data_IF_148510866124
#
_entry.id   IF_148510866124
#
_cell.length_a   1.000
_cell.length_b   1.000
_cell.length_c   1.000
_cell.angle_alpha   90.00
_cell.angle_beta   90.00
_cell.angle_gamma   90.00
#
_symmetry.space_group_name_H-M   'P 1'
#
loop_
_entity.id
_entity.type
_entity.pdbx_description
1 polymer ?
2 non-polymer ?
3 non-polymer ?
4 non-polymer ?
5 non-polymer ?
6 water ?
#
# COMPACT_ATOMS: atom_id res chain seq x y z
N UNK A 2 5.78 23.64 21.28
CA UNK A 2 6.49 22.42 20.76
C UNK A 2 6.67 22.55 19.25
N UNK A 3 7.91 22.55 18.76
CA UNK A 3 8.10 22.86 17.35
C UNK A 3 7.50 21.79 16.41
N UNK A 4 7.54 20.50 16.82
CA UNK A 4 6.99 19.39 16.01
C UNK A 4 5.48 19.46 16.02
N UNK A 5 4.93 19.87 17.15
CA UNK A 5 3.51 20.18 17.24
C UNK A 5 3.04 21.23 16.23
N UNK A 6 3.72 22.36 16.20
CA UNK A 6 3.43 23.45 15.25
C UNK A 6 3.66 22.96 13.82
N UNK A 7 4.74 22.22 13.61
CA UNK A 7 4.95 21.62 12.28
C UNK A 7 3.87 20.62 11.84
N UNK A 8 3.33 19.85 12.79
CA UNK A 8 2.33 18.81 12.48
C UNK A 8 1.07 19.47 11.98
N UNK A 9 0.72 20.57 12.66
CA UNK A 9 -0.40 21.38 12.26
C UNK A 9 -0.24 21.87 10.83
N UNK A 10 0.95 22.34 10.48
CA UNK A 10 1.17 22.89 9.15
C UNK A 10 1.10 21.82 8.06
N UNK A 11 1.67 20.65 8.36
CA UNK A 11 1.73 19.56 7.39
C UNK A 11 0.32 19.03 7.10
N UNK A 12 -0.48 18.94 8.14
CA UNK A 12 -1.84 18.52 7.97
C UNK A 12 -2.58 19.50 7.09
N UNK A 13 -2.36 20.80 7.32
CA UNK A 13 -3.01 21.83 6.52
C UNK A 13 -2.61 21.78 5.04
N UNK A 14 -1.34 21.51 4.75
CA UNK A 14 -0.84 21.39 3.36
C UNK A 14 -1.22 20.10 2.66
N UNK A 15 -1.24 18.99 3.37
CA UNK A 15 -1.38 17.68 2.67
C UNK A 15 -2.57 16.81 3.13
N UNK A 16 -3.20 17.19 4.25
CA UNK A 16 -4.27 16.43 4.87
C UNK A 16 -3.76 15.26 5.72
N UNK A 17 -2.45 15.05 5.76
CA UNK A 17 -1.85 13.93 6.47
C UNK A 17 -1.65 14.39 7.89
N UNK A 18 -2.16 13.64 8.86
CA UNK A 18 -2.12 14.06 10.25
C UNK A 18 -1.02 13.26 10.93
N UNK A 19 0.13 13.89 11.15
CA UNK A 19 1.27 13.23 11.76
C UNK A 19 1.00 12.88 13.22
N UNK A 20 -0.08 13.40 13.84
CA UNK A 20 -0.41 12.89 15.19
C UNK A 20 -0.84 11.42 15.19
N UNK A 21 -1.16 10.91 14.00
CA UNK A 21 -1.59 9.51 13.76
C UNK A 21 -0.45 8.57 13.37
N UNK A 22 0.76 9.11 13.37
CA UNK A 22 2.00 8.40 13.08
C UNK A 22 2.84 8.37 14.34
N UNK A 23 3.50 7.26 14.56
CA UNK A 23 4.44 7.14 15.68
C UNK A 23 5.35 8.37 15.70
N UNK A 24 5.36 9.08 16.83
CA UNK A 24 6.01 10.40 16.90
C UNK A 24 7.50 10.35 16.83
N UNK A 25 8.14 9.80 17.88
CA UNK A 25 9.61 9.74 17.93
C UNK A 25 10.19 9.36 16.56
N UNK A 26 9.59 8.37 15.94
CA UNK A 26 10.10 7.80 14.69
C UNK A 26 9.97 8.67 13.40
N UNK A 27 8.79 9.27 13.23
CA UNK A 27 8.56 10.14 12.11
C UNK A 27 9.28 11.44 12.36
N UNK A 28 9.28 11.91 13.60
CA UNK A 28 9.98 13.18 13.91
C UNK A 28 11.47 13.09 13.52
N UNK A 29 12.04 11.91 13.73
CA UNK A 29 13.44 11.67 13.40
C UNK A 29 13.68 11.56 11.90
N UNK A 30 12.84 10.80 11.21
CA UNK A 30 12.95 10.74 9.78
C UNK A 30 12.80 12.09 9.08
N UNK A 31 11.92 12.96 9.56
CA UNK A 31 11.68 14.22 8.86
C UNK A 31 12.78 15.23 9.21
N UNK A 32 13.26 15.19 10.45
CA UNK A 32 14.47 15.99 10.89
C UNK A 32 15.64 15.64 9.98
N UNK A 33 15.88 14.35 9.80
CA UNK A 33 16.92 13.87 8.89
C UNK A 33 16.75 14.42 7.49
N UNK A 34 15.53 14.34 6.98
CA UNK A 34 15.25 14.84 5.62
C UNK A 34 15.42 16.38 5.46
N UNK A 35 14.82 17.20 6.34
CA UNK A 35 15.12 18.66 6.29
C UNK A 35 16.63 18.99 6.50
N UNK A 36 17.33 18.23 7.36
CA UNK A 36 18.77 18.51 7.62
C UNK A 36 19.63 18.21 6.41
N UNK A 37 19.30 17.12 5.72
CA UNK A 37 19.96 16.80 4.45
C UNK A 37 19.82 17.95 3.43
N UNK A 38 18.67 18.59 3.41
CA UNK A 38 18.47 19.80 2.58
C UNK A 38 19.03 21.09 3.26
N UNK A 39 19.67 20.94 4.45
CA UNK A 39 20.28 22.09 5.14
C UNK A 39 19.26 23.06 5.78
N UNK A 40 18.01 22.63 5.96
CA UNK A 40 17.15 23.38 6.90
C UNK A 40 17.68 23.25 8.32
N UNK A 41 17.32 24.21 9.18
CA UNK A 41 17.83 24.20 10.53
C UNK A 41 16.69 24.11 11.52
N UNK A 42 15.45 24.16 11.02
CA UNK A 42 14.33 23.93 11.92
C UNK A 42 13.17 23.37 11.13
N UNK A 43 12.19 22.82 11.87
CA UNK A 43 10.91 22.51 11.25
C UNK A 43 10.23 23.78 10.71
N UNK A 44 10.32 24.89 11.47
CA UNK A 44 9.73 26.15 11.03
C UNK A 44 10.21 26.46 9.60
N UNK A 45 11.53 26.42 9.38
CA UNK A 45 12.07 26.83 8.08
C UNK A 45 11.69 25.83 7.01
N UNK A 46 11.64 24.55 7.37
CA UNK A 46 11.28 23.45 6.49
C UNK A 46 9.83 23.66 6.01
N UNK A 47 8.97 23.97 6.97
CA UNK A 47 7.53 24.19 6.70
C UNK A 47 7.40 25.32 5.70
N UNK A 48 8.11 26.42 5.93
CA UNK A 48 8.03 27.60 5.01
C UNK A 48 8.38 27.22 3.55
N UNK A 49 9.42 26.43 3.36
CA UNK A 49 9.77 25.97 2.02
C UNK A 49 8.72 25.06 1.40
N UNK A 50 8.21 24.11 2.19
CA UNK A 50 7.19 23.15 1.69
C UNK A 50 5.97 23.88 1.14
N UNK A 51 5.62 25.03 1.74
CA UNK A 51 4.47 25.83 1.25
C UNK A 51 4.74 26.53 -0.04
N UNK A 52 6.02 26.70 -0.38
CA UNK A 52 6.43 27.44 -1.57
C UNK A 52 7.03 26.52 -2.68
N UNK A 53 7.34 25.25 -2.36
CA UNK A 53 8.02 24.35 -3.32
C UNK A 53 7.30 23.00 -3.42
N UNK A 54 6.48 22.83 -4.46
CA UNK A 54 5.59 21.66 -4.63
C UNK A 54 6.41 20.42 -4.73
N UNK A 55 7.45 20.46 -5.54
CA UNK A 55 8.41 19.38 -5.58
C UNK A 55 8.97 18.99 -4.21
N UNK A 56 9.30 19.96 -3.35
CA UNK A 56 9.86 19.59 -2.03
C UNK A 56 8.78 18.82 -1.26
N UNK A 57 7.55 19.31 -1.32
CA UNK A 57 6.36 18.71 -0.69
C UNK A 57 6.11 17.29 -1.20
N UNK A 58 6.15 17.10 -2.53
CA UNK A 58 5.94 15.79 -3.11
C UNK A 58 7.11 14.89 -2.75
N UNK A 59 8.31 15.44 -2.81
CA UNK A 59 9.46 14.69 -2.35
C UNK A 59 9.30 14.25 -0.88
N UNK A 60 8.83 15.15 -0.01
CA UNK A 60 8.71 14.82 1.42
C UNK A 60 7.66 13.73 1.69
N UNK A 61 6.53 13.79 0.99
CA UNK A 61 5.55 12.71 1.12
C UNK A 61 6.25 11.41 0.68
N UNK A 62 7.02 11.51 -0.39
CA UNK A 62 7.68 10.35 -0.96
C UNK A 62 8.76 9.83 -0.05
N UNK A 63 9.11 10.61 0.98
CA UNK A 63 10.16 10.23 1.90
C UNK A 63 9.71 10.03 3.33
N UNK A 64 8.42 10.12 3.61
CA UNK A 64 8.02 9.89 4.99
C UNK A 64 8.00 8.43 5.49
N UNK A 65 8.08 7.44 4.58
CA UNK A 65 8.19 6.03 4.96
C UNK A 65 9.35 5.35 4.22
N UNK A 66 9.71 4.16 4.63
CA UNK A 66 10.60 3.35 3.80
C UNK A 66 9.76 2.65 2.74
N UNK A 67 9.84 3.09 1.47
CA UNK A 67 8.78 2.66 0.56
C UNK A 67 9.22 1.75 -0.59
N UNK A 68 10.45 1.26 -0.51
CA UNK A 68 11.00 0.31 -1.50
C UNK A 68 10.12 -0.95 -1.40
N UNK A 69 9.78 -1.52 -2.55
CA UNK A 69 8.83 -2.63 -2.60
C UNK A 69 9.37 -3.63 -3.65
N UNK A 70 8.67 -4.72 -3.80
CA UNK A 70 9.06 -5.74 -4.75
C UNK A 70 7.84 -6.61 -4.96
N UNK A 71 7.84 -7.31 -6.07
CA UNK A 71 6.81 -8.27 -6.40
C UNK A 71 6.84 -9.43 -5.42
N UNK A 72 5.67 -9.97 -5.13
CA UNK A 72 5.51 -11.11 -4.19
C UNK A 72 6.35 -10.86 -2.95
N UNK A 73 6.32 -9.66 -2.38
CA UNK A 73 7.09 -9.42 -1.14
C UNK A 73 6.69 -10.47 -0.06
N UNK A 74 7.67 -11.20 0.49
CA UNK A 74 7.45 -12.39 1.35
C UNK A 74 6.73 -13.46 0.60
N UNK A 75 7.49 -14.08 -0.31
CA UNK A 75 6.91 -14.84 -1.43
C UNK A 75 5.99 -15.96 -0.88
N UNK A 76 6.43 -16.66 0.17
CA UNK A 76 5.65 -17.78 0.61
C UNK A 76 4.21 -17.39 1.06
N UNK A 77 4.03 -16.16 1.54
CA UNK A 77 2.73 -15.66 1.98
C UNK A 77 1.81 -15.53 0.79
N UNK A 78 2.38 -15.22 -0.39
CA UNK A 78 1.56 -15.22 -1.61
C UNK A 78 1.12 -16.62 -2.05
N UNK A 79 1.93 -17.66 -1.81
CA UNK A 79 1.40 -18.99 -2.04
C UNK A 79 0.28 -19.38 -1.09
N UNK A 80 0.40 -18.95 0.17
CA UNK A 80 -0.68 -19.08 1.15
C UNK A 80 -1.93 -18.44 0.62
N UNK A 81 -1.78 -17.24 0.08
CA UNK A 81 -2.90 -16.51 -0.41
C UNK A 81 -3.51 -17.31 -1.54
N UNK A 82 -2.62 -17.71 -2.44
CA UNK A 82 -3.05 -18.52 -3.55
C UNK A 82 -3.81 -19.82 -3.16
N UNK A 83 -3.23 -20.61 -2.26
CA UNK A 83 -3.74 -21.95 -2.05
C UNK A 83 -4.77 -22.04 -0.95
N UNK A 84 -4.65 -21.21 0.08
CA UNK A 84 -5.42 -21.31 1.32
C UNK A 84 -6.53 -20.30 1.36
N UNK A 85 -6.26 -19.12 0.77
CA UNK A 85 -7.15 -18.01 0.96
C UNK A 85 -8.09 -17.83 -0.21
N UNK A 86 -7.59 -18.01 -1.43
CA UNK A 86 -8.42 -17.85 -2.59
C UNK A 86 -9.65 -18.81 -2.57
N UNK A 87 -9.51 -20.04 -2.09
CA UNK A 87 -10.72 -20.85 -2.07
C UNK A 87 -11.81 -20.32 -1.14
N UNK A 88 -11.42 -19.58 -0.13
CA UNK A 88 -12.37 -19.07 0.86
C UNK A 88 -13.09 -17.91 0.27
N UNK A 89 -12.44 -17.11 -0.58
CA UNK A 89 -13.10 -15.86 -1.07
C UNK A 89 -13.66 -15.89 -2.47
N UNK A 90 -13.25 -16.85 -3.32
CA UNK A 90 -13.85 -16.83 -4.66
C UNK A 90 -15.35 -17.12 -4.62
N UNK A 91 -16.07 -16.43 -5.48
CA UNK A 91 -17.49 -16.65 -5.59
C UNK A 91 -17.79 -16.60 -7.10
N UNK A 92 -19.08 -16.63 -7.46
CA UNK A 92 -19.48 -16.47 -8.89
C UNK A 92 -19.27 -15.07 -9.45
N UNK A 93 -19.00 -14.11 -8.58
CA UNK A 93 -18.81 -12.72 -9.04
C UNK A 93 -17.31 -12.44 -9.21
N UNK A 94 -16.95 -11.44 -10.01
CA UNK A 94 -15.55 -10.95 -9.97
C UNK A 94 -15.10 -10.57 -8.54
N UNK A 95 -13.82 -10.78 -8.26
CA UNK A 95 -13.24 -10.36 -6.99
C UNK A 95 -12.98 -8.88 -7.02
N UNK A 96 -13.29 -8.21 -5.89
CA UNK A 96 -13.02 -6.77 -5.71
C UNK A 96 -11.91 -6.74 -4.66
N UNK A 97 -10.80 -6.13 -5.04
CA UNK A 97 -9.54 -6.18 -4.26
C UNK A 97 -9.08 -4.76 -3.97
N UNK A 98 -8.52 -4.54 -2.80
CA UNK A 98 -7.90 -3.23 -2.51
C UNK A 98 -6.46 -3.49 -2.09
N UNK A 99 -5.54 -2.86 -2.82
CA UNK A 99 -4.14 -2.79 -2.43
C UNK A 99 -3.98 -1.43 -1.76
N UNK A 100 -3.94 -1.41 -0.44
CA UNK A 100 -4.11 -0.16 0.32
C UNK A 100 -2.72 0.24 0.77
N UNK A 101 -2.18 1.31 0.17
CA UNK A 101 -0.77 1.71 0.32
C UNK A 101 0.13 0.90 -0.61
N UNK A 102 -0.07 1.15 -1.88
CA UNK A 102 0.52 0.29 -2.94
C UNK A 102 1.92 0.72 -3.31
N UNK A 103 2.36 1.88 -2.81
CA UNK A 103 3.66 2.48 -3.18
C UNK A 103 3.82 2.45 -4.73
N UNK A 104 5.00 2.00 -5.25
CA UNK A 104 5.30 2.09 -6.68
C UNK A 104 4.60 0.97 -7.55
N UNK A 105 3.66 0.24 -6.95
CA UNK A 105 2.77 -0.66 -7.72
C UNK A 105 3.14 -2.14 -7.73
N UNK A 106 4.26 -2.52 -7.15
CA UNK A 106 4.67 -3.94 -7.18
C UNK A 106 3.57 -4.88 -6.63
N UNK A 107 2.95 -4.49 -5.50
CA UNK A 107 1.93 -5.26 -4.85
C UNK A 107 0.68 -5.44 -5.73
N UNK A 108 0.12 -4.32 -6.27
CA UNK A 108 -1.13 -4.54 -6.98
C UNK A 108 -0.87 -5.34 -8.27
N UNK A 109 0.32 -5.12 -8.87
CA UNK A 109 0.68 -5.90 -10.05
C UNK A 109 0.85 -7.39 -9.73
N UNK A 110 1.49 -7.69 -8.62
CA UNK A 110 1.49 -9.04 -8.09
C UNK A 110 0.09 -9.60 -8.01
N UNK A 111 -0.77 -8.94 -7.24
CA UNK A 111 -2.15 -9.36 -7.13
C UNK A 111 -2.77 -9.69 -8.51
N UNK A 112 -2.62 -8.80 -9.48
CA UNK A 112 -3.25 -8.96 -10.80
C UNK A 112 -2.67 -10.15 -11.52
N UNK A 113 -1.37 -10.32 -11.45
CA UNK A 113 -0.70 -11.45 -12.16
C UNK A 113 -1.01 -12.81 -11.51
N UNK A 114 -1.10 -12.81 -10.18
CA UNK A 114 -1.55 -13.98 -9.44
C UNK A 114 -3.00 -14.32 -9.83
N UNK A 115 -3.88 -13.32 -9.84
CA UNK A 115 -5.29 -13.56 -10.11
C UNK A 115 -5.56 -13.93 -11.55
N UNK A 116 -4.80 -13.33 -12.49
CA UNK A 116 -5.03 -13.64 -13.89
C UNK A 116 -4.76 -15.10 -14.20
N UNK A 117 -3.81 -15.69 -13.45
CA UNK A 117 -3.46 -17.10 -13.61
C UNK A 117 -4.55 -18.04 -13.09
N UNK A 118 -5.54 -17.49 -12.39
CA UNK A 118 -6.61 -18.30 -11.84
C UNK A 118 -7.63 -18.62 -12.91
N UNK A 119 -7.44 -19.74 -13.63
CA UNK A 119 -8.33 -20.07 -14.74
C UNK A 119 -9.79 -20.19 -14.29
N UNK A 120 -10.63 -19.46 -14.99
CA UNK A 120 -12.08 -19.47 -14.68
C UNK A 120 -12.56 -18.53 -13.58
N UNK A 121 -11.65 -17.82 -12.92
CA UNK A 121 -12.04 -16.77 -11.99
C UNK A 121 -12.91 -15.77 -12.80
N UNK A 122 -14.10 -15.44 -12.29
CA UNK A 122 -15.07 -14.59 -13.04
C UNK A 122 -14.56 -13.24 -13.44
N UNK A 123 -13.61 -12.72 -12.67
CA UNK A 123 -13.00 -11.47 -13.00
C UNK A 123 -12.21 -10.96 -11.83
N UNK A 124 -11.55 -9.83 -11.99
CA UNK A 124 -10.93 -9.22 -10.80
C UNK A 124 -10.73 -7.74 -11.11
N UNK A 125 -10.80 -6.97 -10.04
CA UNK A 125 -10.80 -5.53 -10.05
C UNK A 125 -9.90 -5.14 -8.90
N UNK A 126 -8.85 -4.38 -9.16
CA UNK A 126 -8.03 -3.96 -8.03
C UNK A 126 -8.00 -2.42 -7.94
N UNK A 127 -8.48 -1.87 -6.83
CA UNK A 127 -8.19 -0.49 -6.45
C UNK A 127 -6.81 -0.46 -5.78
N UNK A 128 -5.92 0.43 -6.26
CA UNK A 128 -4.59 0.50 -5.70
C UNK A 128 -4.43 1.96 -5.22
N UNK A 129 -4.23 2.18 -3.91
CA UNK A 129 -4.17 3.56 -3.38
C UNK A 129 -2.91 3.87 -2.58
N UNK A 130 -2.53 5.14 -2.63
CA UNK A 130 -1.43 5.63 -1.83
C UNK A 130 -1.61 7.16 -1.66
N UNK A 131 -0.94 7.73 -0.66
CA UNK A 131 -0.89 9.17 -0.52
C UNK A 131 0.23 9.75 -1.38
N UNK A 132 1.16 8.90 -1.82
CA UNK A 132 2.40 9.35 -2.53
C UNK A 132 2.17 9.44 -4.06
N UNK A 133 1.95 10.63 -4.60
CA UNK A 133 1.57 10.77 -6.00
C UNK A 133 2.70 10.42 -6.94
N UNK A 134 3.93 10.63 -6.52
CA UNK A 134 5.06 10.30 -7.39
C UNK A 134 5.19 8.77 -7.55
N UNK A 135 4.91 8.04 -6.47
CA UNK A 135 4.90 6.57 -6.49
C UNK A 135 3.76 6.07 -7.35
N UNK A 136 2.60 6.71 -7.24
CA UNK A 136 1.45 6.32 -8.09
C UNK A 136 1.79 6.53 -9.59
N UNK A 137 2.41 7.66 -9.89
CA UNK A 137 2.86 7.98 -11.27
C UNK A 137 3.70 6.86 -11.83
N UNK A 138 4.64 6.41 -11.02
CA UNK A 138 5.57 5.29 -11.37
C UNK A 138 4.80 3.99 -11.54
N UNK A 139 3.87 3.71 -10.63
CA UNK A 139 3.10 2.49 -10.68
C UNK A 139 2.28 2.46 -11.97
N UNK A 140 1.63 3.58 -12.30
CA UNK A 140 0.88 3.67 -13.54
C UNK A 140 1.70 3.32 -14.79
N UNK A 141 2.93 3.80 -14.85
CA UNK A 141 3.81 3.56 -15.99
C UNK A 141 4.17 2.07 -16.04
N UNK A 142 4.30 1.45 -14.89
CA UNK A 142 4.44 -0.04 -14.93
C UNK A 142 5.83 -0.57 -15.33
N UNK A 143 6.86 0.24 -15.18
CA UNK A 143 8.23 -0.18 -15.58
C UNK A 143 9.00 -0.56 -14.33
N UNK A 144 9.59 -1.76 -14.34
CA UNK A 144 10.33 -2.21 -13.15
C UNK A 144 11.69 -2.69 -13.55
N UNK A 145 12.68 -2.47 -12.67
CA UNK A 145 14.02 -3.04 -12.87
C UNK A 145 14.08 -4.40 -12.16
N UNK A 146 14.94 -5.32 -12.63
CA UNK A 146 14.99 -6.70 -12.15
C UNK A 146 15.04 -6.77 -10.61
N UNK A 147 15.64 -5.79 -9.95
CA UNK A 147 15.76 -5.79 -8.48
C UNK A 147 14.40 -5.89 -7.78
N UNK A 148 13.33 -5.48 -8.46
CA UNK A 148 11.93 -5.50 -7.91
C UNK A 148 11.15 -6.77 -8.29
N UNK A 149 11.82 -7.64 -9.03
CA UNK A 149 11.14 -8.77 -9.69
C UNK A 149 11.80 -10.12 -9.33
N UNK A 150 12.65 -10.13 -8.29
CA UNK A 150 13.46 -11.32 -7.99
C UNK A 150 12.62 -12.53 -7.59
N UNK A 151 11.43 -12.32 -7.09
CA UNK A 151 10.58 -13.42 -6.68
C UNK A 151 9.54 -13.75 -7.75
N UNK A 152 9.52 -13.01 -8.88
CA UNK A 152 8.58 -13.37 -9.98
C UNK A 152 9.08 -14.64 -10.71
N UNK A 153 8.27 -15.71 -10.70
CA UNK A 153 8.67 -16.95 -11.41
C UNK A 153 8.89 -16.61 -12.88
N UNK A 154 9.87 -17.22 -13.52
CA UNK A 154 10.18 -16.80 -14.92
C UNK A 154 9.00 -16.87 -15.87
N UNK A 155 8.23 -17.96 -15.84
CA UNK A 155 7.10 -18.00 -16.81
C UNK A 155 6.10 -16.85 -16.63
N UNK A 156 5.89 -16.43 -15.38
CA UNK A 156 4.97 -15.33 -15.06
C UNK A 156 5.57 -14.01 -15.64
N UNK A 157 6.88 -13.82 -15.43
CA UNK A 157 7.61 -12.61 -15.96
C UNK A 157 7.51 -12.59 -17.49
N UNK A 158 7.73 -13.73 -18.10
CA UNK A 158 7.63 -13.80 -19.55
C UNK A 158 6.19 -13.50 -20.05
N UNK A 159 5.18 -14.03 -19.37
CA UNK A 159 3.78 -13.92 -19.77
C UNK A 159 3.26 -12.46 -19.63
N UNK A 160 3.65 -11.77 -18.56
CA UNK A 160 2.92 -10.54 -18.20
C UNK A 160 3.68 -9.25 -18.33
N UNK A 161 4.96 -9.35 -18.71
CA UNK A 161 5.80 -8.14 -18.95
C UNK A 161 6.43 -8.29 -20.34
N UNK A 162 6.81 -7.14 -20.93
CA UNK A 162 7.79 -7.09 -21.99
C UNK A 162 9.11 -6.85 -21.30
N UNK A 163 10.20 -7.45 -21.80
CA UNK A 163 11.54 -7.10 -21.35
C UNK A 163 12.09 -6.12 -22.40
N UNK A 164 12.21 -4.84 -22.03
CA UNK A 164 12.56 -3.79 -22.95
C UNK A 164 14.03 -3.58 -23.05
N UNK A 165 14.74 -3.86 -21.98
CA UNK A 165 16.22 -3.83 -21.99
C UNK A 165 16.77 -4.84 -20.98
N UNK A 166 18.07 -4.85 -20.74
CA UNK A 166 18.70 -5.94 -20.02
C UNK A 166 18.00 -6.31 -18.69
N UNK A 167 17.78 -5.36 -17.84
CA UNK A 167 17.12 -5.72 -16.59
C UNK A 167 15.88 -4.88 -16.38
N UNK A 168 15.30 -4.43 -17.50
CA UNK A 168 14.17 -3.50 -17.49
C UNK A 168 12.95 -4.17 -18.14
N UNK A 169 11.83 -4.20 -17.40
CA UNK A 169 10.57 -4.84 -17.86
C UNK A 169 9.38 -3.90 -17.69
N UNK A 170 8.29 -4.18 -18.43
CA UNK A 170 7.10 -3.37 -18.34
C UNK A 170 5.88 -4.25 -18.30
N UNK A 171 4.97 -3.94 -17.39
CA UNK A 171 3.76 -4.71 -17.20
C UNK A 171 2.91 -4.46 -18.49
N UNK A 172 2.35 -5.56 -19.00
CA UNK A 172 1.47 -5.50 -20.13
C UNK A 172 0.11 -4.83 -19.81
N UNK A 173 -0.50 -4.25 -20.85
CA UNK A 173 -1.83 -3.64 -20.65
C UNK A 173 -2.93 -4.63 -20.19
N UNK A 174 -2.82 -5.91 -20.61
CA UNK A 174 -3.85 -6.84 -20.21
C UNK A 174 -3.90 -7.00 -18.70
N UNK A 175 -2.84 -6.58 -18.00
CA UNK A 175 -2.84 -6.59 -16.52
C UNK A 175 -3.24 -5.22 -16.02
N UNK A 176 -2.59 -4.17 -16.53
CA UNK A 176 -2.91 -2.80 -16.11
C UNK A 176 -4.40 -2.47 -16.19
N UNK A 177 -5.10 -3.00 -17.19
CA UNK A 177 -6.49 -2.65 -17.40
C UNK A 177 -7.40 -3.07 -16.22
N UNK A 178 -6.94 -3.98 -15.38
CA UNK A 178 -7.71 -4.41 -14.21
C UNK A 178 -7.38 -3.66 -12.91
N UNK A 179 -6.58 -2.59 -13.01
CA UNK A 179 -6.09 -1.88 -11.80
C UNK A 179 -6.40 -0.42 -11.97
N UNK A 180 -6.98 0.19 -10.92
CA UNK A 180 -7.23 1.63 -10.88
C UNK A 180 -6.34 2.22 -9.77
N UNK A 181 -5.39 3.06 -10.19
CA UNK A 181 -4.48 3.74 -9.27
C UNK A 181 -5.08 5.07 -8.82
N UNK A 182 -5.24 5.27 -7.51
CA UNK A 182 -5.98 6.41 -6.99
C UNK A 182 -5.26 7.02 -5.75
N UNK A 183 -5.25 8.36 -5.63
CA UNK A 183 -4.63 9.01 -4.51
C UNK A 183 -5.65 8.92 -3.41
N UNK A 184 -5.22 8.41 -2.27
CA UNK A 184 -6.14 8.18 -1.14
C UNK A 184 -5.36 8.05 0.16
N UNK A 185 -5.89 8.67 1.23
CA UNK A 185 -5.30 8.68 2.56
C UNK A 185 -6.10 7.72 3.44
N UNK A 186 -5.46 6.60 3.82
CA UNK A 186 -6.10 5.63 4.76
C UNK A 186 -6.61 6.30 6.02
N UNK A 187 -6.05 7.45 6.39
CA UNK A 187 -6.39 8.05 7.71
C UNK A 187 -7.50 9.08 7.64
N UNK A 188 -7.95 9.46 6.45
CA UNK A 188 -8.79 10.66 6.33
C UNK A 188 -9.90 10.53 5.35
N UNK A 189 -9.76 9.60 4.43
CA UNK A 189 -10.63 9.55 3.27
C UNK A 189 -11.63 8.46 3.38
N UNK A 190 -12.69 8.60 2.59
CA UNK A 190 -13.78 7.63 2.70
C UNK A 190 -13.29 6.30 2.11
N UNK A 191 -13.73 5.21 2.73
CA UNK A 191 -13.38 3.86 2.29
C UNK A 191 -14.51 3.28 1.40
N UNK A 192 -14.18 2.68 0.27
CA UNK A 192 -15.22 1.87 -0.43
C UNK A 192 -15.56 0.62 0.37
N UNK A 193 -16.60 -0.11 -0.07
CA UNK A 193 -17.24 -1.15 0.71
C UNK A 193 -17.24 -2.40 -0.14
N UNK A 194 -17.55 -3.55 0.50
CA UNK A 194 -17.74 -4.83 -0.18
C UNK A 194 -16.51 -5.38 -0.95
N UNK A 195 -15.33 -5.34 -0.32
CA UNK A 195 -14.09 -5.94 -0.94
C UNK A 195 -14.08 -7.41 -0.60
N UNK A 196 -13.64 -8.25 -1.53
CA UNK A 196 -13.40 -9.68 -1.23
C UNK A 196 -12.06 -9.81 -0.53
N UNK A 197 -11.14 -8.94 -0.92
CA UNK A 197 -9.77 -9.01 -0.42
C UNK A 197 -9.19 -7.62 -0.24
N UNK A 198 -8.63 -7.34 0.95
CA UNK A 198 -7.92 -6.07 1.18
C UNK A 198 -6.50 -6.45 1.58
N UNK A 199 -5.53 -5.93 0.85
CA UNK A 199 -4.11 -6.22 1.12
C UNK A 199 -3.56 -4.89 1.60
N UNK A 200 -3.08 -4.87 2.84
CA UNK A 200 -2.61 -3.60 3.44
C UNK A 200 -1.42 -4.05 4.22
N UNK A 201 -0.25 -3.88 3.59
CA UNK A 201 1.00 -4.42 4.18
C UNK A 201 2.10 -3.40 4.29
N UNK A 202 2.81 -3.42 5.42
CA UNK A 202 3.97 -2.50 5.60
C UNK A 202 3.60 -1.01 5.51
N UNK A 203 2.37 -0.72 5.95
CA UNK A 203 1.98 0.67 6.23
C UNK A 203 1.51 0.91 7.68
N UNK A 204 0.84 -0.07 8.28
CA UNK A 204 0.29 0.11 9.62
C UNK A 204 1.46 0.37 10.58
N UNK A 205 2.64 -0.12 10.20
CA UNK A 205 3.87 -0.03 11.01
C UNK A 205 4.22 1.42 11.28
N UNK A 206 3.72 2.34 10.46
CA UNK A 206 4.03 3.73 10.68
C UNK A 206 3.07 4.42 11.60
N UNK A 207 1.89 3.81 11.79
CA UNK A 207 0.78 4.52 12.47
C UNK A 207 0.93 4.24 13.98
N UNK A 208 0.40 5.13 14.84
CA UNK A 208 0.25 4.81 16.26
C UNK A 208 -0.64 3.60 16.46
N UNK A 209 -0.44 2.91 17.59
CA UNK A 209 -1.34 1.84 17.94
C UNK A 209 -2.80 2.27 17.88
N UNK A 210 -3.09 3.40 18.49
CA UNK A 210 -4.44 3.88 18.43
C UNK A 210 -4.98 4.12 17.00
N UNK A 211 -4.16 4.60 16.06
CA UNK A 211 -4.65 4.91 14.70
C UNK A 211 -4.93 3.61 13.93
N UNK A 212 -3.99 2.66 14.00
CA UNK A 212 -4.18 1.41 13.29
C UNK A 212 -5.33 0.62 13.89
N UNK A 213 -5.57 0.70 15.21
CA UNK A 213 -6.76 0.01 15.73
C UNK A 213 -8.04 0.54 15.09
N UNK A 214 -8.09 1.86 14.88
CA UNK A 214 -9.24 2.44 14.22
C UNK A 214 -9.31 1.98 12.77
N UNK A 215 -8.16 1.81 12.11
CA UNK A 215 -8.25 1.39 10.71
C UNK A 215 -8.67 -0.11 10.53
N UNK A 216 -8.36 -1.00 11.48
CA UNK A 216 -8.77 -2.43 11.41
C UNK A 216 -10.27 -2.49 11.40
N UNK A 217 -10.89 -1.70 12.25
CA UNK A 217 -12.37 -1.70 12.27
C UNK A 217 -12.96 -1.15 10.94
N UNK A 218 -12.39 -0.11 10.38
CA UNK A 218 -12.85 0.39 9.05
C UNK A 218 -12.66 -0.64 7.95
N UNK A 219 -11.53 -1.36 7.97
CA UNK A 219 -11.31 -2.46 7.05
C UNK A 219 -12.26 -3.63 7.18
N UNK A 220 -12.47 -4.10 8.43
CA UNK A 220 -13.43 -5.16 8.70
C UNK A 220 -14.75 -4.70 8.12
N UNK A 221 -15.14 -3.45 8.38
CA UNK A 221 -16.34 -2.94 7.77
C UNK A 221 -16.40 -2.95 6.27
N UNK A 222 -15.29 -2.63 5.62
CA UNK A 222 -15.20 -2.57 4.15
C UNK A 222 -15.13 -3.98 3.48
N UNK A 223 -15.02 -5.06 4.27
CA UNK A 223 -14.99 -6.43 3.72
C UNK A 223 -16.38 -6.96 3.56
N UNK A 224 -16.66 -7.66 2.43
CA UNK A 224 -17.85 -8.57 2.34
C UNK A 224 -17.67 -9.63 3.43
N UNK A 225 -18.78 -10.26 3.83
CA UNK A 225 -18.76 -11.38 4.77
C UNK A 225 -17.96 -12.46 4.07
N UNK A 226 -17.13 -13.18 4.83
CA UNK A 226 -16.08 -14.09 4.31
C UNK A 226 -14.92 -13.48 3.53
N UNK A 227 -14.91 -12.18 3.28
CA UNK A 227 -13.74 -11.54 2.66
C UNK A 227 -12.53 -11.58 3.61
N UNK A 228 -11.33 -11.25 3.12
CA UNK A 228 -10.09 -11.46 3.88
C UNK A 228 -9.22 -10.19 3.84
N UNK A 229 -8.62 -9.89 4.99
CA UNK A 229 -7.57 -8.87 5.15
C UNK A 229 -6.16 -9.54 5.25
N UNK A 230 -5.26 -9.10 4.38
CA UNK A 230 -3.89 -9.64 4.25
C UNK A 230 -2.93 -8.53 4.72
N UNK A 231 -2.27 -8.77 5.89
CA UNK A 231 -1.33 -7.80 6.45
C UNK A 231 0.16 -8.13 6.25
N UNK A 232 1.03 -7.19 6.60
CA UNK A 232 2.49 -7.38 6.41
C UNK A 232 3.02 -8.36 7.44
N UNK A 233 4.25 -8.82 7.23
CA UNK A 233 4.76 -9.96 7.97
C UNK A 233 5.27 -9.56 9.37
N UNK A 234 5.12 -8.30 9.74
CA UNK A 234 5.46 -7.87 11.11
C UNK A 234 4.19 -7.39 11.83
N UNK A 235 3.04 -7.51 11.18
CA UNK A 235 1.81 -6.95 11.69
C UNK A 235 0.87 -7.97 12.31
N UNK A 236 0.02 -7.50 13.19
CA UNK A 236 -0.88 -8.39 13.88
C UNK A 236 -2.08 -7.63 14.44
N UNK A 237 -3.24 -8.27 14.39
CA UNK A 237 -4.46 -7.63 14.97
C UNK A 237 -4.81 -8.43 16.22
N UNK A 238 -4.88 -7.78 17.38
CA UNK A 238 -5.13 -8.53 18.65
C UNK A 238 -6.62 -8.66 18.83
N UNK A 239 -7.07 -9.82 19.35
CA UNK A 239 -8.49 -10.08 19.56
C UNK A 239 -9.33 -9.81 18.33
N UNK A 240 -9.00 -10.50 17.20
CA UNK A 240 -9.64 -10.18 15.94
C UNK A 240 -11.20 -10.36 15.97
N UNK A 241 -11.66 -11.33 16.76
CA UNK A 241 -13.11 -11.57 17.08
C UNK A 241 -13.83 -10.27 17.48
N UNK A 242 -13.17 -9.40 18.24
CA UNK A 242 -13.78 -8.10 18.54
C UNK A 242 -14.06 -7.28 17.30
N UNK A 243 -13.31 -7.51 16.22
CA UNK A 243 -13.58 -6.81 14.94
C UNK A 243 -14.49 -7.69 14.03
N UNK A 244 -14.82 -8.89 14.51
CA UNK A 244 -15.56 -9.82 13.65
C UNK A 244 -14.68 -10.47 12.60
N UNK A 245 -13.40 -10.54 12.92
CA UNK A 245 -12.44 -11.18 12.04
C UNK A 245 -12.01 -12.47 12.70
N UNK A 246 -11.72 -13.49 11.91
CA UNK A 246 -11.07 -14.69 12.45
C UNK A 246 -9.74 -14.91 11.73
N UNK A 247 -8.67 -15.27 12.47
CA UNK A 247 -7.38 -15.53 11.84
C UNK A 247 -7.50 -16.72 10.92
N UNK A 248 -7.07 -16.58 9.67
CA UNK A 248 -7.25 -17.64 8.65
C UNK A 248 -5.99 -18.49 8.45
N UNK A 249 -4.85 -17.82 8.37
CA UNK A 249 -3.51 -18.41 8.54
C UNK A 249 -2.77 -17.18 9.01
N UNK A 250 -1.51 -17.35 9.35
CA UNK A 250 -0.72 -16.23 9.86
C UNK A 250 -0.79 -15.05 8.86
N UNK A 251 -1.18 -13.89 9.36
CA UNK A 251 -1.27 -12.65 8.59
C UNK A 251 -2.51 -12.53 7.70
N UNK A 252 -3.40 -13.52 7.73
CA UNK A 252 -4.74 -13.36 7.07
C UNK A 252 -5.88 -13.36 8.06
N UNK A 253 -6.89 -12.50 7.85
CA UNK A 253 -8.05 -12.38 8.74
C UNK A 253 -9.30 -12.43 7.90
N UNK A 254 -10.24 -13.32 8.27
CA UNK A 254 -11.47 -13.51 7.54
C UNK A 254 -12.65 -12.89 8.24
N UNK A 255 -13.49 -12.18 7.48
CA UNK A 255 -14.67 -11.57 8.04
C UNK A 255 -15.76 -12.62 8.23
N UNK A 256 -16.17 -12.88 9.47
CA UNK A 256 -17.21 -13.89 9.74
C UNK A 256 -18.68 -13.50 9.45
#
# INVERSE_FOLDING_TARGET
MDTYSVFTTKWKQLTGVDLTLYKEAQMKRRLTSLYEKKGFQSFKDFAAALEKDQALLNETLDRMTINVSEFYRNYKRWEVLETAILPLIKTSRPLKIWSAACSTGEEPYTLAMLLDQQKGLPGYQILATDIDEKALEKAKKGVYQERSLQEVPLSVKDRYFTQNANRSYEVKTEIKKNITFKKHNLLADRYEQDFDLIVCRNVFIYFTESAKEELYLKMAHSLKKNGVLFVGSTEQIFNPEKFGLVPADTFFYQKR
#
